data_IF_346166718750
#
_entry.id   IF_346166718750
#
_cell.length_a   1.000
_cell.length_b   1.000
_cell.length_c   1.000
_cell.angle_alpha   90.00
_cell.angle_beta   90.00
_cell.angle_gamma   90.00
#
_symmetry.space_group_name_H-M   'P 1'
#
loop_
_entity.id
_entity.type
_entity.pdbx_description
1 polymer ?
#
# COMPACT_ATOMS: atom_id res chain seq x y z
N UNK A 1 13.06 -0.09 -13.66
CA UNK A 1 14.35 0.76 -14.39
C UNK A 1 14.14 2.43 -14.09
N UNK A 2 14.83 2.66 -14.08
CA UNK A 2 15.23 4.46 -13.02
C UNK A 2 15.47 5.17 -14.81
N UNK A 3 14.63 6.93 -14.47
CA UNK A 3 14.90 6.97 -16.21
C UNK A 3 15.46 8.77 -15.71
N UNK A 4 15.79 9.31 -16.62
CA UNK A 4 15.84 10.65 -16.60
C UNK A 4 14.78 11.89 -16.01
N UNK A 5 13.81 11.03 -16.60
CA UNK A 5 12.79 11.68 -16.04
C UNK A 5 11.59 11.45 -15.88
N UNK A 6 10.82 12.45 -14.79
CA UNK A 6 10.06 11.78 -13.64
C UNK A 6 9.28 11.18 -14.23
N UNK A 7 8.45 10.61 -13.80
CA UNK A 7 7.17 9.48 -14.41
C UNK A 7 6.13 10.19 -14.60
N UNK A 8 5.27 10.12 -15.35
CA UNK A 8 3.74 11.19 -15.74
C UNK A 8 2.94 10.20 -15.95
N UNK A 9 1.68 10.98 -15.86
CA UNK A 9 0.25 10.45 -16.54
C UNK A 9 0.36 10.13 -18.47
N UNK A 10 -0.09 9.42 -18.83
CA UNK A 10 -0.54 10.25 -20.04
C UNK A 10 -0.72 11.36 -20.61
N UNK A 11 -1.48 12.24 -19.43
CA UNK A 11 -1.37 13.47 -19.83
C UNK A 11 -0.85 14.52 -19.06
N UNK A 12 0.39 13.95 -19.02
CA UNK A 12 1.79 15.02 -18.41
C UNK A 12 1.83 15.73 -17.37
N UNK A 13 0.73 14.68 -16.56
CA UNK A 13 0.51 15.14 -14.83
C UNK A 13 1.73 14.45 -14.11
N UNK A 14 2.43 15.16 -13.16
CA UNK A 14 3.70 14.43 -12.65
C UNK A 14 3.20 13.65 -11.45
N UNK A 15 4.52 12.44 -11.24
CA UNK A 15 4.33 12.28 -9.80
C UNK A 15 4.07 12.70 -8.85
N UNK A 16 3.14 12.44 -8.22
CA UNK A 16 2.97 13.01 -6.79
C UNK A 16 4.49 12.81 -5.62
N UNK A 17 5.22 12.11 -6.30
CA UNK A 17 6.89 11.80 -5.50
C UNK A 17 7.45 13.40 -5.92
N UNK A 18 6.86 14.08 -6.62
CA UNK A 18 7.65 15.63 -6.20
C UNK A 18 7.50 16.50 -5.18
N UNK A 19 6.10 16.41 -4.82
CA UNK A 19 5.45 16.63 -3.60
C UNK A 19 6.18 16.06 -2.38
N UNK A 20 6.67 14.98 -2.42
CA UNK A 20 6.71 13.90 -1.28
C UNK A 20 7.94 14.78 -1.27
N UNK A 21 9.16 14.75 -2.14
CA UNK A 21 10.70 15.54 -2.54
C UNK A 21 10.72 16.75 -1.53
N UNK A 22 9.97 17.74 -2.18
CA UNK A 22 9.72 19.35 -1.95
C UNK A 22 9.27 19.33 -0.06
N UNK A 23 8.56 18.64 0.29
CA UNK A 23 8.16 17.94 1.69
C UNK A 23 9.35 17.58 2.77
N UNK A 24 10.10 16.59 1.86
CA UNK A 24 10.96 16.24 2.40
C UNK A 24 12.30 17.29 3.08
N UNK A 25 12.56 17.90 1.80
CA UNK A 25 13.34 18.91 1.93
C UNK A 25 13.59 20.17 2.42
N UNK A 26 12.25 20.24 2.78
CA UNK A 26 11.94 21.54 3.82
C UNK A 26 11.52 21.00 5.67
N UNK A 27 11.35 20.26 5.32
CA UNK A 27 11.08 19.36 6.55
C UNK A 27 11.91 18.85 7.31
N UNK A 28 13.38 18.29 6.87
CA UNK A 28 14.31 17.84 6.94
C UNK A 28 14.13 16.08 7.58
N UNK A 29 12.64 15.33 7.23
CA UNK A 29 12.29 13.93 7.64
C UNK A 29 13.43 12.74 7.41
N UNK A 30 13.77 12.43 8.31
CA UNK A 30 14.58 11.00 7.79
C UNK A 30 13.62 10.30 6.54
N UNK A 31 14.35 9.66 5.94
CA UNK A 31 13.51 8.53 4.69
C UNK A 31 14.32 8.08 4.80
N UNK A 32 13.41 6.41 4.53
CA UNK A 32 14.00 5.33 4.18
C UNK A 32 13.30 4.85 3.01
N UNK A 33 14.08 4.19 1.96
CA UNK A 33 13.18 3.26 1.12
C UNK A 33 13.16 2.24 1.07
N UNK A 34 12.20 1.07 0.86
CA UNK A 34 12.20 -0.33 1.36
C UNK A 34 11.57 -1.65 -0.10
N UNK A 35 12.50 -1.38 -0.76
CA UNK A 35 11.70 -2.94 -0.96
C UNK A 35 10.67 -4.08 -0.60
N UNK A 36 9.44 -3.46 -0.75
CA UNK A 36 8.01 -4.40 -0.90
C UNK A 36 7.68 -5.10 -1.97
N UNK A 37 8.75 -5.57 -2.45
CA UNK A 37 8.05 -6.37 -3.87
C UNK A 37 8.78 -5.38 -5.20
N UNK A 38 9.84 -4.49 -5.26
CA UNK A 38 10.64 -4.16 -6.48
C UNK A 38 10.87 -5.24 -7.64
N UNK A 39 10.15 -4.96 -8.84
CA UNK A 39 10.50 -5.99 -10.33
C UNK A 39 12.33 -5.69 -10.68
N UNK A 40 12.85 -3.98 -10.20
CA UNK A 40 14.12 -3.56 -10.65
C UNK A 40 14.52 -2.96 -9.45
N UNK A 41 15.05 -3.22 -9.14
CA UNK A 41 16.16 -1.94 -7.82
C UNK A 41 16.29 -0.64 -8.44
N UNK A 42 16.20 0.08 -7.57
CA UNK A 42 16.85 1.35 -7.98
C UNK A 42 18.27 1.97 -7.45
N UNK A 43 18.71 3.27 -8.28
CA UNK A 43 19.90 3.59 -8.21
C UNK A 43 20.00 4.46 -7.45
N UNK A 44 19.65 4.13 -5.94
CA UNK A 44 19.83 5.12 -5.07
C UNK A 44 20.03 3.75 -3.73
N UNK A 45 20.55 4.30 -2.26
CA UNK A 45 19.86 3.60 -1.54
C UNK A 45 18.78 3.28 -0.95
N UNK A 46 18.68 1.96 -0.69
CA UNK A 46 17.77 0.86 -0.22
C UNK A 46 17.49 -0.35 1.08
N UNK A 47 17.04 -0.93 1.56
CA UNK A 47 16.56 -1.75 2.31
C UNK A 47 15.75 -2.83 1.06
N UNK A 48 17.19 -3.93 1.56
CA UNK A 48 16.41 -4.65 0.25
C UNK A 48 15.66 -6.05 1.14
N UNK A 49 14.33 -6.69 0.69
CA UNK A 49 14.05 -7.78 1.47
C UNK A 49 14.06 -9.23 0.57
N UNK A 50 14.39 -9.06 -0.93
CA UNK A 50 13.85 -10.20 -1.36
C UNK A 50 12.75 -10.91 -1.85
N UNK A 51 11.35 -10.18 -1.91
CA UNK A 51 10.43 -10.92 -1.40
C UNK A 51 10.14 -10.91 -3.19
N UNK A 52 11.01 -9.94 -4.19
CA UNK A 52 10.32 -10.44 -5.54
C UNK A 52 9.03 -9.59 -5.53
N UNK A 53 8.57 -9.52 -6.82
CA UNK A 53 7.37 -8.97 -7.69
C UNK A 53 5.97 -9.80 -6.82
N UNK A 54 5.14 -9.02 -6.88
CA UNK A 54 3.53 -9.85 -6.11
C UNK A 54 3.52 -10.30 -7.70
N UNK A 55 2.25 -11.40 -7.92
CA UNK A 55 2.16 -12.27 -8.33
C UNK A 55 0.76 -11.76 -9.16
N UNK A 56 0.06 -12.26 -10.13
CA UNK A 56 -0.90 -12.03 -10.99
C UNK A 56 -2.43 -12.71 -9.35
N UNK A 57 -2.77 -11.72 -8.74
CA UNK A 57 -3.55 -12.80 -7.87
C UNK A 57 -4.79 -13.14 -8.92
N UNK A 58 -5.21 -12.86 -10.09
CA UNK A 58 -6.37 -13.52 -11.25
C UNK A 58 -6.00 -14.83 -11.61
N UNK A 59 -4.46 -15.37 -11.34
CA UNK A 59 -3.89 -16.65 -12.45
C UNK A 59 -3.78 -17.37 -10.88
N UNK A 60 -2.92 -16.66 -9.55
CA UNK A 60 -2.22 -18.01 -9.09
C UNK A 60 -2.10 -16.99 -8.00
N UNK A 61 -1.60 -17.47 -6.67
CA UNK A 61 -1.69 -17.05 -5.48
C UNK A 61 -0.14 -14.84 -5.18
N UNK A 62 -1.23 -13.97 -5.26
CA UNK A 62 -0.09 -13.31 -5.41
C UNK A 62 0.87 -12.89 -4.38
N UNK A 63 0.64 -13.02 -3.15
CA UNK A 63 2.18 -13.18 -1.97
C UNK A 63 2.34 -14.71 -1.79
N UNK A 64 3.85 -15.02 -2.38
CA UNK A 64 3.67 -16.39 -1.61
C UNK A 64 4.45 -16.02 -0.86
N UNK A 65 5.55 -15.03 -0.46
CA UNK A 65 6.54 -14.74 0.75
C UNK A 65 5.64 -13.83 1.46
N UNK A 66 4.38 -13.69 1.59
CA UNK A 66 3.54 -12.96 2.79
C UNK A 66 3.97 -12.82 4.23
N UNK A 67 4.36 -13.89 4.54
CA UNK A 67 5.37 -14.29 6.08
C UNK A 67 5.84 -13.42 6.15
N UNK A 68 6.77 -13.45 5.05
CA UNK A 68 8.12 -12.97 5.06
C UNK A 68 8.26 -11.33 5.16
N UNK A 69 7.55 -11.30 4.67
CA UNK A 69 7.02 -9.51 4.00
C UNK A 69 6.85 -8.70 5.70
N UNK A 70 5.24 -9.37 6.00
CA UNK A 70 4.91 -9.41 7.51
C UNK A 70 6.16 -9.70 8.35
N UNK A 71 7.07 -10.49 8.00
CA UNK A 71 8.48 -10.41 9.73
C UNK A 71 9.32 -9.29 9.22
N UNK A 72 9.57 -9.24 7.49
CA UNK A 72 10.43 -8.10 7.49
C UNK A 72 9.75 -6.37 8.21
N UNK A 73 8.54 -6.70 8.18
CA UNK A 73 7.56 -5.36 8.38
C UNK A 73 8.24 -5.02 9.88
N UNK A 74 7.68 -6.03 10.32
CA UNK A 74 7.98 -6.36 11.75
C UNK A 74 8.97 -6.31 12.88
N UNK A 75 10.34 -6.61 11.88
CA UNK A 75 11.63 -6.24 12.20
C UNK A 75 12.01 -4.62 12.34
N UNK A 76 11.59 -3.74 10.60
CA UNK A 76 11.68 -2.31 10.54
C UNK A 76 11.01 -1.71 11.71
N UNK A 77 9.67 -1.72 12.22
CA UNK A 77 9.03 -1.69 13.06
C UNK A 77 9.32 -1.43 14.29
N UNK A 78 10.01 -2.57 15.03
CA UNK A 78 10.26 -2.88 16.05
C UNK A 78 11.98 -1.74 16.07
N UNK A 79 12.48 -1.72 15.19
CA UNK A 79 13.92 -1.17 15.19
C UNK A 79 13.63 0.48 15.09
N UNK A 80 12.54 1.26 14.36
CA UNK A 80 12.32 1.96 14.33
C UNK A 80 11.21 3.21 15.30
N UNK A 81 10.67 2.38 16.36
CA UNK A 81 9.20 2.98 17.25
C UNK A 81 10.31 3.09 18.84
N UNK A 82 9.88 4.38 19.16
CA UNK A 82 10.68 4.79 20.13
C UNK A 82 11.97 5.56 19.72
N UNK A 83 12.26 5.52 18.94
CA UNK A 83 13.69 6.48 18.11
C UNK A 83 12.84 7.68 17.29
N UNK A 84 11.32 7.45 16.89
CA UNK A 84 10.91 8.55 16.06
C UNK A 84 9.87 8.58 16.93
N UNK A 85 9.26 10.28 17.27
CA UNK A 85 7.98 10.35 17.52
C UNK A 85 6.44 9.99 16.91
N UNK A 86 7.24 10.11 15.21
CA UNK A 86 5.94 10.12 14.17
C UNK A 86 6.49 9.42 12.74
N UNK A 87 6.02 8.03 12.42
CA UNK A 87 6.15 7.75 11.54
C UNK A 87 5.33 7.72 10.53
N UNK A 88 5.50 8.08 9.22
CA UNK A 88 4.75 7.91 8.14
C UNK A 88 5.62 6.83 6.96
N UNK A 89 4.37 6.02 6.70
CA UNK A 89 4.12 4.74 5.55
C UNK A 89 3.65 5.71 4.17
N UNK A 90 4.39 5.61 3.66
CA UNK A 90 3.92 5.70 1.90
C UNK A 90 3.98 4.83 1.07
N UNK A 91 3.62 4.79 -0.21
CA UNK A 91 3.69 3.84 -1.00
C UNK A 91 3.65 4.13 -2.44
N UNK A 92 4.43 3.23 -2.98
CA UNK A 92 4.23 3.82 -4.57
C UNK A 92 4.10 1.96 -5.23
N UNK A 93 3.07 1.94 -5.38
CA UNK A 93 2.30 0.93 -6.17
C UNK A 93 1.80 0.77 -7.02
N UNK A 94 2.32 0.35 -8.42
CA UNK A 94 1.68 -0.11 -9.39
C UNK A 94 0.63 -0.66 -9.16
N UNK A 95 -0.35 -0.68 -9.54
CA UNK A 95 -1.94 -1.66 -9.57
C UNK A 95 -2.19 -1.47 -8.33
N UNK A 96 -2.25 -0.55 -6.95
CA UNK A 96 -2.27 -0.71 -5.60
C UNK A 96 -3.54 -0.23 -5.33
N UNK A 97 -4.57 0.09 -6.26
CA UNK A 97 -5.74 0.76 -6.21
C UNK A 97 -6.27 -0.72 -6.43
N UNK A 98 -6.08 -1.42 -7.41
CA UNK A 98 -6.93 -2.63 -7.85
C UNK A 98 -6.61 -3.73 -6.86
N UNK A 99 -5.07 -3.95 -6.44
CA UNK A 99 -5.44 -5.02 -5.19
C UNK A 99 -5.85 -4.07 -4.09
N UNK A 100 -5.61 -3.14 -3.44
CA UNK A 100 -6.62 -2.80 -2.48
C UNK A 100 -8.21 -3.12 -2.41
N UNK A 101 -8.61 -2.60 -4.22
CA UNK A 101 -10.37 -2.75 -4.10
C UNK A 101 -10.69 -4.42 -3.97
N UNK A 102 -9.31 -5.55 -4.65
CA UNK A 102 -9.96 -6.63 -4.59
C UNK A 102 -9.67 -7.32 -2.46
N UNK A 103 -8.81 -7.06 -2.23
CA UNK A 103 -8.66 -7.34 -0.72
C UNK A 103 -10.14 -6.71 0.02
N UNK A 104 -10.07 -5.72 -0.39
CA UNK A 104 -11.72 -4.86 0.26
C UNK A 104 -13.30 -5.96 -0.22
N UNK A 105 -12.71 -6.23 -1.06
CA UNK A 105 -14.19 -6.95 -2.05
C UNK A 105 -14.07 -8.08 -1.34
N UNK A 106 -12.98 -8.92 -0.74
CA UNK A 106 -12.61 -10.48 -0.47
C UNK A 106 -13.36 -10.41 1.07
N UNK A 107 -13.24 -9.32 1.69
CA UNK A 107 -13.79 -8.93 2.70
C UNK A 107 -15.39 -8.51 2.87
N UNK A 108 -15.98 -8.12 2.13
CA UNK A 108 -17.86 -7.65 1.68
C UNK A 108 -17.40 -6.54 1.72
N UNK A 109 -16.35 -5.28 1.72
CA UNK A 109 -16.97 -4.15 1.47
C UNK A 109 -16.80 -3.46 0.10
N UNK A 110 -17.30 -2.99 -0.89
CA UNK A 110 -17.40 -2.64 -1.87
C UNK A 110 -17.05 -1.80 -2.36
N UNK A 111 -17.00 -0.43 -2.06
CA UNK A 111 -17.14 1.16 -2.28
C UNK A 111 -15.58 2.23 -1.84
N UNK A 112 -14.89 1.31 -1.96
CA UNK A 112 -13.24 2.35 -0.96
C UNK A 112 -12.27 2.24 -2.08
N UNK A 113 -11.96 2.65 -3.49
CA UNK A 113 -11.21 3.04 -4.14
C UNK A 113 -11.40 3.94 -4.95
N UNK A 114 -10.52 5.10 -4.92
CA UNK A 114 -10.14 6.17 -5.85
C UNK A 114 -9.39 5.20 -7.09
N UNK A 115 -9.14 6.11 -8.55
CA UNK A 115 -8.26 5.88 -9.78
C UNK A 115 -7.54 7.32 -9.64
N UNK A 116 -6.45 7.19 -10.06
CA UNK A 116 -5.69 8.24 -10.73
C UNK A 116 -5.92 8.59 -12.07
N UNK A 117 -6.86 8.02 -12.66
CA UNK A 117 -7.58 8.34 -14.20
C UNK A 117 -8.84 8.95 -14.28
N UNK A 118 -9.53 9.62 -14.81
CA UNK A 118 -10.50 10.90 -14.83
C UNK A 118 -11.42 9.76 -15.44
N UNK A 119 -11.43 9.09 -15.59
CA UNK A 119 -12.50 7.73 -16.16
C UNK A 119 -12.18 6.87 -15.34
N UNK A 120 -12.88 6.56 -13.68
CA UNK A 120 -12.52 5.11 -13.29
C UNK A 120 -12.49 4.12 -13.93
N UNK A 121 -11.51 3.28 -14.15
CA UNK A 121 -12.03 1.96 -14.69
C UNK A 121 -12.27 1.04 -14.08
N UNK A 122 -13.64 1.07 -13.29
CA UNK A 122 -14.07 0.51 -12.16
C UNK A 122 -14.47 -0.73 -12.52
N UNK A 123 -15.17 -0.96 -13.81
CA UNK A 123 -15.29 -2.28 -14.42
C UNK A 123 -13.93 -2.98 -14.48
N UNK A 124 -12.71 -2.47 -15.09
CA UNK A 124 -11.65 -3.57 -15.27
C UNK A 124 -11.26 -3.65 -13.68
N UNK A 125 -11.31 -2.98 -12.70
CA UNK A 125 -11.18 -3.61 -11.22
C UNK A 125 -11.77 -4.71 -10.69
N UNK A 126 -13.26 -4.31 -11.13
CA UNK A 126 -14.48 -5.21 -10.64
C UNK A 126 -13.95 -6.84 -11.34
N UNK A 127 -13.83 -6.68 -12.93
CA UNK A 127 -13.47 -8.09 -13.62
C UNK A 127 -12.41 -8.78 -12.79
N UNK A 128 -11.44 -7.84 -12.49
CA UNK A 128 -10.17 -8.25 -11.97
C UNK A 128 -10.57 -9.05 -11.15
N UNK A 129 -11.24 -8.60 -9.59
CA UNK A 129 -11.66 -8.92 -8.58
C UNK A 129 -12.12 -10.37 -8.87
N UNK A 130 -13.46 -10.35 -9.31
CA UNK A 130 -14.08 -11.21 -10.17
C UNK A 130 -13.50 -12.98 -10.27
N UNK A 131 -12.55 -12.20 -10.91
CA UNK A 131 -11.67 -13.46 -11.58
C UNK A 131 -10.49 -14.11 -10.57
N UNK A 132 -9.85 -13.28 -9.81
CA UNK A 132 -9.26 -13.49 -8.82
C UNK A 132 -10.25 -14.52 -7.64
N UNK A 133 -11.48 -14.22 -7.60
CA UNK A 133 -12.30 -14.64 -6.59
C UNK A 133 -13.44 -16.14 -7.16
N UNK A 134 -13.46 -15.89 -8.86
CA UNK A 134 -13.25 -17.48 -9.03
C UNK A 134 -12.22 -18.57 -8.95
N UNK A 135 -10.97 -18.08 -9.00
CA UNK A 135 -9.69 -18.78 -8.55
C UNK A 135 -9.89 -19.25 -7.20
N UNK A 136 -9.79 -18.39 -6.71
CA UNK A 136 -9.53 -18.83 -4.88
C UNK A 136 -11.05 -18.04 -4.05
N UNK A 137 -11.44 -19.05 -3.61
CA UNK A 137 -12.81 -18.27 -2.55
C UNK A 137 -12.11 -17.33 -1.52
N UNK A 138 -12.97 -16.43 -1.07
CA UNK A 138 -12.73 -15.38 -0.15
C UNK A 138 -12.45 -16.38 1.16
N UNK A 139 -11.85 -15.90 1.68
CA UNK A 139 -11.23 -16.12 3.27
C UNK A 139 -12.55 -15.41 4.47
N UNK A 140 -12.50 -15.87 5.05
CA UNK A 140 -12.82 -14.63 6.72
C UNK A 140 -11.72 -14.48 7.11
N UNK A 141 -10.57 -15.32 6.78
CA UNK A 141 -9.26 -14.71 7.53
C UNK A 141 -8.56 -14.06 6.88
N UNK A 142 -8.68 -12.41 7.31
CA UNK A 142 -8.16 -11.04 6.34
C UNK A 142 -6.74 -11.57 5.78
N UNK A 143 -5.67 -12.83 6.55
CA UNK A 143 -4.26 -12.63 6.32
C UNK A 143 -4.62 -13.00 4.76
N UNK A 144 -5.10 -14.53 5.11
CA UNK A 144 -5.08 -15.21 3.74
C UNK A 144 -5.92 -14.32 2.46
N UNK A 145 -6.86 -13.55 2.58
CA UNK A 145 -7.62 -12.80 1.85
C UNK A 145 -5.90 -12.01 1.34
N UNK A 146 -5.50 -11.19 1.83
CA UNK A 146 -4.15 -10.30 1.70
C UNK A 146 -3.16 -11.40 0.69
N UNK A 147 -3.13 -12.45 1.11
CA UNK A 147 -2.08 -12.86 0.86
C UNK A 147 -2.32 -13.83 -0.63
N UNK A 148 -3.59 -14.07 -1.56
CA UNK A 148 -4.16 -14.37 -2.02
C UNK A 148 -4.65 -13.13 -2.93
N UNK A 149 -4.57 -12.04 -2.46
CA UNK A 149 -5.07 -10.96 -3.81
C UNK A 149 -4.77 -9.42 -3.39
N UNK A 150 -3.88 -9.42 -2.80
CA UNK A 150 -2.96 -8.14 -2.28
C UNK A 150 -1.98 -7.97 -2.82
N UNK A 151 -0.77 -6.62 -2.09
CA UNK A 151 0.33 -6.47 -2.63
C UNK A 151 1.05 -6.55 -1.21
N UNK A 152 2.52 -6.61 -1.69
CA UNK A 152 3.18 -7.09 -0.22
C UNK A 152 3.60 -5.64 0.05
N UNK A 153 3.59 -4.59 0.35
CA UNK A 153 2.94 -2.85 1.00
C UNK A 153 2.27 -3.15 1.57
N UNK A 154 1.14 -3.92 1.70
CA UNK A 154 -0.07 -3.95 2.49
C UNK A 154 0.57 -4.84 4.15
N UNK A 155 1.21 -6.42 3.36
CA UNK A 155 1.86 -7.05 4.18
C UNK A 155 2.73 -6.45 5.15
N UNK A 156 3.99 -5.65 4.45
CA UNK A 156 4.67 -5.00 5.17
C UNK A 156 4.49 -3.86 6.02
N UNK A 157 3.84 -3.18 5.79
CA UNK A 157 2.73 -2.23 6.34
C UNK A 157 1.82 -2.73 7.77
N UNK A 158 1.34 -3.58 7.28
CA UNK A 158 0.92 -4.44 8.93
C UNK A 158 2.02 -5.12 9.94
N UNK A 159 2.90 -5.39 8.93
CA UNK A 159 3.94 -5.86 9.81
C UNK A 159 4.70 -4.82 10.55
N UNK A 160 5.12 -3.41 9.67
CA UNK A 160 5.60 -2.38 10.82
C UNK A 160 4.22 -2.11 12.16
N UNK A 161 3.33 -1.87 11.81
CA UNK A 161 2.41 -1.35 12.36
C UNK A 161 2.34 -2.00 13.47
N UNK A 162 1.96 -3.57 13.47
CA UNK A 162 2.44 -4.80 14.52
C UNK A 162 3.51 -4.44 15.60
N UNK A 163 4.46 -4.24 15.01
CA UNK A 163 5.78 -3.50 16.01
C UNK A 163 5.58 -2.25 16.50
N UNK A 164 5.10 -1.21 15.81
CA UNK A 164 5.19 0.35 16.40
C UNK A 164 4.20 0.30 17.74
N UNK A 165 4.79 0.49 18.87
CA UNK A 165 3.81 0.63 20.09
C UNK A 165 4.09 2.10 20.76
N UNK A 166 4.90 3.10 20.82
CA UNK A 166 5.34 3.75 21.55
C UNK A 166 5.00 5.08 20.47
N UNK A 167 5.43 4.83 19.50
CA UNK A 167 5.63 5.87 18.46
C UNK A 167 3.93 6.00 17.54
N UNK A 168 3.58 7.21 17.17
CA UNK A 168 2.20 7.60 16.14
C UNK A 168 2.51 7.35 15.00
N UNK A 169 1.69 6.16 13.98
CA UNK A 169 1.96 6.17 12.83
C UNK A 169 1.11 6.66 11.91
N UNK A 170 1.37 7.07 10.76
CA UNK A 170 0.45 7.77 9.21
C UNK A 170 0.67 7.01 8.71
N UNK A 171 -0.79 6.40 7.79
CA UNK A 171 -0.55 5.74 6.47
C UNK A 171 -0.79 7.11 5.32
N UNK A 172 0.23 7.21 5.23
CA UNK A 172 0.39 8.57 3.72
C UNK A 172 0.05 7.95 2.66
N UNK A 173 -1.60 8.02 1.99
CA UNK A 173 -1.60 7.48 1.09
C UNK A 173 -2.88 7.95 0.66
N UNK A 174 -3.50 7.26 -0.61
CA UNK A 174 -5.18 7.26 -0.79
C UNK A 174 -6.06 6.02 -0.35
N UNK A 175 -6.99 5.56 -1.22
CA UNK A 175 -7.41 4.51 -1.29
C UNK A 175 -6.90 3.29 -0.60
N UNK A 176 -5.01 3.09 -0.82
CA UNK A 176 -4.78 1.87 -0.80
C UNK A 176 -4.21 2.03 0.83
N UNK A 177 -3.97 3.38 1.37
CA UNK A 177 -3.38 3.32 2.73
C UNK A 177 -4.66 3.25 3.66
N UNK A 178 -5.94 3.72 3.02
CA UNK A 178 -7.08 3.71 3.90
C UNK A 178 -7.31 2.17 4.49
N UNK A 179 -7.11 1.44 3.14
CA UNK A 179 -7.45 -0.05 2.86
C UNK A 179 -6.32 -0.75 3.81
N UNK A 180 -5.06 -0.43 3.97
CA UNK A 180 -4.12 -0.60 5.11
C UNK A 180 -4.65 -0.35 6.75
N UNK A 181 -5.00 1.05 6.60
CA UNK A 181 -5.23 1.09 8.05
C UNK A 181 -6.27 0.51 8.72
N UNK A 182 -7.99 0.05 7.82
CA UNK A 182 -8.66 -0.64 7.69
C UNK A 182 -8.51 -2.24 7.94
N UNK A 183 -7.44 -2.66 7.37
CA UNK A 183 -7.33 -4.28 8.09
C UNK A 183 -6.28 -4.19 8.92
N UNK A 184 -5.08 -3.07 9.05
CA UNK A 184 -4.79 -2.83 10.50
C UNK A 184 -5.79 -2.94 12.02
N UNK A 185 -7.06 -2.14 11.75
CA UNK A 185 -7.73 -1.60 13.24
C UNK A 185 -7.95 -3.36 12.90
N UNK A 186 -8.57 -4.03 11.75
CA UNK A 186 -9.04 -5.50 12.83
C UNK A 186 -8.27 -6.41 13.10
N UNK A 187 -6.80 -6.67 12.10
CA UNK A 187 -5.86 -7.43 12.19
C UNK A 187 -4.91 -7.27 13.61
N UNK A 188 -4.17 -5.88 14.03
CA UNK A 188 -3.64 -5.71 15.21
C UNK A 188 -4.96 -4.92 16.20
N UNK A 189 -5.57 -4.54 15.71
CA UNK A 189 -6.16 -3.11 16.67
C UNK A 189 -5.29 -2.17 17.32
N UNK A 190 -4.93 -1.63 16.87
CA UNK A 190 -3.65 -0.65 17.42
C UNK A 190 -4.12 0.61 17.59
N UNK A 191 -3.19 1.67 18.81
CA UNK A 191 -3.80 2.67 18.68
C UNK A 191 -2.98 3.43 18.29
N UNK A 192 -2.85 5.03 17.98
CA UNK A 192 -1.90 5.88 17.93
C UNK A 192 -2.22 5.53 16.49
N UNK A 193 -3.38 5.47 15.18
CA UNK A 193 -2.82 5.07 14.05
C UNK A 193 -3.89 6.36 12.90
N UNK A 194 -3.76 7.33 12.06
CA UNK A 194 -3.93 7.76 11.07
C UNK A 194 -4.15 8.15 10.00
N UNK A 195 -4.98 8.29 8.86
CA UNK A 195 -4.70 8.01 7.08
C UNK A 195 -4.58 9.41 7.22
N UNK A 196 -3.58 9.80 6.56
CA UNK A 196 -2.89 11.26 5.52
C UNK A 196 -2.96 10.84 4.22
N UNK A 197 -3.85 12.11 3.48
CA UNK A 197 -4.05 12.13 2.25
C UNK A 197 -4.45 13.87 1.71
N UNK A 198 -4.46 13.25 -0.02
CA UNK A 198 -4.43 15.11 -0.40
C UNK A 198 -5.81 15.56 -0.42
N UNK A 199 -6.06 17.08 0.03
CA UNK A 199 -7.15 17.53 -0.54
C UNK A 199 -8.17 17.16 -1.72
N UNK A 200 -7.41 16.12 -3.25
CA UNK A 200 -8.56 15.80 -4.07
C UNK A 200 -8.60 15.04 -4.00
N UNK A 201 -7.94 13.67 -2.65
CA UNK A 201 -8.51 12.30 -2.66
C UNK A 201 -9.98 12.63 -1.60
N UNK A 202 -9.79 13.24 -0.65
CA UNK A 202 -10.99 13.75 0.05
C UNK A 202 -12.27 14.49 -0.90
N UNK A 203 -11.68 15.26 -1.90
CA UNK A 203 -13.15 15.59 -2.68
C UNK A 203 -13.38 14.61 -3.83
N UNK A 204 -12.72 13.77 -3.94
CA UNK A 204 -13.01 12.49 -4.61
C UNK A 204 -14.64 11.72 -4.12
N UNK A 205 -14.11 11.62 -2.17
CA UNK A 205 -14.87 11.35 -1.81
C UNK A 205 -16.56 11.37 -2.23
N UNK A 206 -17.02 12.48 -2.92
CA UNK A 206 -18.26 12.84 -3.75
C UNK A 206 -18.60 11.98 -4.54
N UNK A 207 -17.71 11.41 -5.03
CA UNK A 207 -18.08 9.70 -5.91
C UNK A 207 -17.70 8.53 -5.48
N UNK A 208 -17.42 8.65 -4.06
CA UNK A 208 -17.22 7.38 -3.52
C UNK A 208 -18.79 6.90 -2.86
N UNK A 209 -19.24 7.70 -2.70
CA UNK A 209 -20.68 7.96 -1.60
C UNK A 209 -21.98 8.09 -3.03
#
# INVERSE_FOLDING_TARGET
>A
MSYDVVPMTEEGIPTPSIITRGANEISGIDTMIIDSGFVQDPAIPFIKTGLGAARDGSKEKALPGYESALAYGSYLGALIDNKYKFIFIGESVPGGTTTAYTVLSSIGIKEMTSSSMKTSPDGLKEAYANKAFLRKARSENYSENISEFGDYMMAMALGISKSVKKSTLFYAGGTQMATVFYLDSVINNPVNRYVFTTGYIMKDKEKLM
#
